data_IF_591986429473
#
_entry.id   IF_591986429473
#
_cell.length_a   1.000
_cell.length_b   1.000
_cell.length_c   1.000
_cell.angle_alpha   90.00
_cell.angle_beta   90.00
_cell.angle_gamma   90.00
#
_symmetry.space_group_name_H-M   'P 1'
#
loop_
_entity.id
_entity.type
_entity.pdbx_description
1 polymer ?
#
# COMPACT_ATOMS: atom_id res chain seq x y z
N UNK A 1 -2.45 -32.35 8.89
CA UNK A 1 -2.92 -31.79 8.53
C UNK A 1 -2.66 -30.77 7.06
N UNK A 2 -3.58 -31.28 6.07
CA UNK A 2 -3.12 -31.17 5.04
C UNK A 2 -3.48 -29.47 4.57
N UNK A 3 -2.62 -28.65 3.85
CA UNK A 3 -2.59 -27.04 3.31
C UNK A 3 -3.64 -27.48 2.18
N UNK A 4 -4.43 -26.53 2.43
CA UNK A 4 -5.83 -26.86 1.34
C UNK A 4 -5.33 -25.87 0.07
N UNK A 5 -5.23 -26.55 -0.71
CA UNK A 5 -4.75 -25.62 -2.05
C UNK A 5 -5.64 -24.46 -2.38
N UNK A 6 -5.30 -22.99 -1.79
CA UNK A 6 -5.63 -22.21 -2.59
C UNK A 6 -5.64 -21.77 -3.70
N UNK A 7 -6.41 -22.21 -4.12
CA UNK A 7 -6.92 -22.07 -5.68
C UNK A 7 -7.48 -20.41 -6.40
N UNK A 8 -6.84 -20.08 -6.53
CA UNK A 8 -7.31 -18.37 -7.01
C UNK A 8 -8.00 -18.92 -8.75
N UNK A 9 -9.33 -18.64 -8.97
CA UNK A 9 -10.40 -18.79 -9.79
C UNK A 9 -10.41 -18.53 -10.72
N UNK A 10 -9.23 -17.64 -11.15
CA UNK A 10 -9.08 -16.94 -12.10
C UNK A 10 -8.36 -17.75 -13.59
N UNK A 11 -8.94 -18.04 -14.50
CA UNK A 11 -8.10 -18.53 -15.40
C UNK A 11 -6.89 -18.14 -15.96
N UNK A 12 -6.00 -18.46 -15.90
CA UNK A 12 -4.41 -17.96 -16.02
C UNK A 12 -4.22 -16.55 -17.38
N UNK A 13 -4.87 -17.08 -18.52
CA UNK A 13 -5.65 -16.68 -19.80
C UNK A 13 -6.38 -14.71 -19.37
N UNK A 14 -6.58 -14.41 -18.09
CA UNK A 14 -7.50 -13.02 -17.69
C UNK A 14 -7.02 -12.68 -16.98
N UNK A 15 -5.58 -13.02 -15.85
CA UNK A 15 -4.54 -12.54 -14.96
C UNK A 15 -3.68 -11.74 -15.39
N UNK A 16 -3.44 -10.32 -15.75
CA UNK A 16 -2.13 -9.93 -16.14
C UNK A 16 -1.41 -9.80 -15.60
N UNK A 17 -1.05 -10.43 -14.15
CA UNK A 17 -0.08 -10.37 -13.35
C UNK A 17 -0.15 -11.75 -12.04
N UNK A 18 -0.44 -12.67 -12.50
CA UNK A 18 -0.35 -13.90 -11.87
C UNK A 18 1.06 -14.07 -11.12
N UNK A 19 0.37 -14.17 -9.49
CA UNK A 19 1.68 -13.99 -8.18
C UNK A 19 1.23 -15.60 -7.44
N UNK A 20 2.38 -15.79 -7.02
CA UNK A 20 1.55 -17.61 -6.32
C UNK A 20 1.12 -18.50 -6.47
N UNK A 21 1.95 -18.98 -7.93
CA UNK A 21 1.84 -20.14 -8.89
C UNK A 21 2.19 -20.90 -7.79
N UNK A 22 1.71 -22.28 -8.15
CA UNK A 22 2.74 -23.50 -7.58
C UNK A 22 3.40 -23.78 -8.81
N UNK A 23 4.00 -23.48 -9.77
CA UNK A 23 5.59 -23.10 -10.45
C UNK A 23 5.74 -21.99 -10.27
N UNK A 24 6.92 -21.72 -10.33
CA UNK A 24 7.66 -20.76 -10.70
C UNK A 24 8.03 -20.44 -11.80
N UNK A 25 7.42 -19.21 -12.48
CA UNK A 25 7.80 -18.92 -14.20
C UNK A 25 9.80 -19.08 -14.31
N UNK A 26 10.40 -19.14 -15.66
CA UNK A 26 11.21 -19.47 -15.85
C UNK A 26 11.69 -18.03 -15.69
N UNK A 27 10.68 -16.72 -16.53
CA UNK A 27 10.77 -15.24 -16.03
C UNK A 27 9.94 -14.77 -14.96
N UNK A 28 10.37 -14.24 -13.86
CA UNK A 28 9.82 -13.99 -12.63
C UNK A 28 9.40 -12.30 -12.65
N UNK A 29 10.27 -11.81 -13.73
CA UNK A 29 9.73 -10.23 -13.61
C UNK A 29 8.42 -10.18 -15.13
N UNK A 30 7.52 -9.79 -14.52
CA UNK A 30 6.64 -9.19 -15.46
C UNK A 30 6.84 -7.52 -15.88
N UNK A 31 6.23 -7.28 -17.01
CA UNK A 31 6.31 -5.79 -17.40
C UNK A 31 5.16 -5.57 -16.86
N UNK A 32 5.27 -3.92 -16.87
CA UNK A 32 4.17 -3.48 -16.43
C UNK A 32 3.17 -3.34 -17.87
N UNK A 33 2.00 -3.48 -17.44
CA UNK A 33 0.73 -3.43 -18.73
C UNK A 33 0.24 -2.09 -18.40
N UNK A 34 0.03 -1.50 -17.70
CA UNK A 34 -0.87 0.20 -17.31
C UNK A 34 0.38 1.15 -17.48
N UNK A 35 -0.22 2.23 -17.90
CA UNK A 35 0.65 3.47 -17.43
C UNK A 35 0.59 3.96 -15.99
N UNK A 36 1.53 4.30 -15.87
CA UNK A 36 2.07 4.93 -14.69
C UNK A 36 1.50 6.17 -13.77
N UNK A 37 1.31 7.05 -15.18
CA UNK A 37 0.00 8.08 -15.00
C UNK A 37 -0.87 8.31 -15.82
N UNK A 38 -2.16 7.74 -14.71
CA UNK A 38 -3.75 7.90 -15.35
C UNK A 38 -4.24 9.12 -15.46
N UNK A 39 -4.31 9.97 -16.61
CA UNK A 39 -4.79 10.96 -17.15
C UNK A 39 -4.15 12.41 -17.20
N UNK A 40 -3.06 12.48 -17.47
CA UNK A 40 -1.75 13.29 -17.87
C UNK A 40 -2.68 14.77 -18.67
N UNK A 41 -3.82 14.05 -19.51
CA UNK A 41 -4.09 15.34 -20.14
C UNK A 41 -5.38 15.73 -19.58
N UNK A 42 -5.60 15.43 -18.37
CA UNK A 42 -7.02 16.39 -17.44
C UNK A 42 -6.03 17.18 -16.39
N UNK A 43 -7.08 18.23 -16.43
CA UNK A 43 -6.40 19.07 -14.90
C UNK A 43 -6.54 18.15 -13.97
N UNK A 44 -5.50 18.67 -13.29
CA UNK A 44 -4.71 17.84 -11.66
C UNK A 44 -3.79 18.88 -10.71
N UNK A 45 -3.75 18.46 -9.28
CA UNK A 45 -3.37 18.86 -8.50
C UNK A 45 -1.64 19.28 -8.52
N UNK A 46 -0.96 18.10 -9.65
CA UNK A 46 0.22 18.42 -9.55
C UNK A 46 0.50 18.74 -10.89
N UNK A 47 2.12 19.45 -10.56
CA UNK A 47 2.49 20.17 -12.10
C UNK A 47 2.96 19.19 -13.06
N UNK A 48 3.38 19.14 -14.44
CA UNK A 48 3.84 18.40 -15.17
C UNK A 48 5.21 17.74 -14.64
N UNK A 49 6.27 18.31 -14.19
CA UNK A 49 7.26 18.18 -13.82
C UNK A 49 7.35 17.06 -12.55
N UNK A 50 6.40 17.37 -11.54
CA UNK A 50 5.63 16.26 -10.51
C UNK A 50 5.37 14.89 -11.30
N UNK A 51 4.59 14.95 -12.28
CA UNK A 51 3.93 14.07 -13.15
C UNK A 51 5.58 12.56 -13.54
N UNK A 52 6.55 13.69 -14.32
CA UNK A 52 7.17 13.01 -14.77
C UNK A 52 8.15 12.09 -13.64
N UNK A 53 8.62 13.13 -12.72
CA UNK A 53 9.38 12.09 -11.34
C UNK A 53 8.50 11.33 -11.02
N UNK A 54 7.28 11.26 -10.94
CA UNK A 54 6.69 10.46 -10.40
C UNK A 54 6.85 9.42 -11.51
N UNK A 55 6.64 9.41 -12.75
CA UNK A 55 6.49 8.81 -14.14
C UNK A 55 8.07 7.73 -14.06
N UNK A 56 8.86 8.48 -13.86
CA UNK A 56 10.25 7.64 -13.85
C UNK A 56 10.75 7.28 -12.32
N UNK A 57 9.73 7.50 -11.34
CA UNK A 57 10.55 7.08 -10.03
C UNK A 57 9.58 6.27 -9.07
N UNK A 58 8.21 6.09 -8.90
CA UNK A 58 7.23 5.54 -9.03
C UNK A 58 6.64 6.30 -7.73
N UNK A 59 7.05 7.16 -7.41
CA UNK A 59 6.60 8.07 -5.61
C UNK A 59 6.77 9.84 -6.75
N UNK A 60 6.30 10.75 -5.02
CA UNK A 60 6.61 11.69 -5.14
C UNK A 60 6.94 12.14 -3.81
N UNK A 61 7.52 13.24 -3.37
CA UNK A 61 7.70 13.73 -2.18
C UNK A 61 7.16 15.37 -2.10
N UNK A 62 6.14 15.36 -1.30
CA UNK A 62 5.97 17.41 -1.04
C UNK A 62 6.09 17.59 0.14
N UNK A 63 6.57 18.92 0.20
CA UNK A 63 7.12 19.64 1.35
C UNK A 63 6.13 20.49 1.55
N UNK A 64 5.65 20.15 3.35
CA UNK A 64 4.42 20.85 3.37
C UNK A 64 3.34 20.33 3.40
N UNK A 65 3.26 19.02 2.81
CA UNK A 65 2.10 19.15 2.28
C UNK A 65 0.78 19.61 3.55
N UNK A 66 0.93 19.04 4.88
CA UNK A 66 0.38 19.32 5.79
C UNK A 66 1.06 20.78 6.98
N UNK A 67 0.18 21.22 7.48
CA UNK A 67 0.81 22.26 8.25
C UNK A 67 1.20 21.91 9.76
N UNK A 68 2.08 22.38 10.27
CA UNK A 68 2.78 22.08 11.53
C UNK A 68 1.30 21.96 12.77
N UNK A 69 0.36 22.52 12.43
CA UNK A 69 -1.00 22.58 13.56
C UNK A 69 -1.36 21.00 13.52
N UNK A 70 -1.38 20.75 11.91
CA UNK A 70 -2.25 19.32 11.50
C UNK A 70 -1.65 18.60 11.79
N UNK A 71 0.07 18.29 11.42
CA UNK A 71 0.87 17.16 11.76
C UNK A 71 0.93 16.74 13.46
N UNK A 72 1.26 17.75 14.10
CA UNK A 72 0.79 17.74 15.54
C UNK A 72 -0.46 17.25 15.77
N UNK A 73 -1.91 18.04 15.61
CA UNK A 73 -2.96 17.25 16.05
C UNK A 73 -2.89 16.01 15.56
N UNK A 74 -2.49 15.84 14.53
CA UNK A 74 -2.84 14.10 14.23
C UNK A 74 -1.80 12.93 14.99
N UNK A 75 -0.78 13.65 15.01
CA UNK A 75 0.48 13.24 15.88
C UNK A 75 -0.33 12.58 17.10
N UNK A 76 -1.10 13.61 17.84
CA UNK A 76 -1.33 13.65 18.95
C UNK A 76 -2.24 12.74 18.90
N UNK A 77 -3.67 12.57 18.24
CA UNK A 77 -4.24 11.74 18.10
C UNK A 77 -3.90 9.91 17.93
N UNK A 78 -2.93 10.02 16.99
CA UNK A 78 -2.05 8.50 17.01
C UNK A 78 -1.56 8.39 18.09
N UNK A 79 -1.02 9.19 18.61
CA UNK A 79 -0.81 8.52 20.48
C UNK A 79 -1.68 8.46 21.16
N UNK A 80 -2.74 8.95 21.30
CA UNK A 80 -3.68 8.79 22.16
C UNK A 80 -4.22 7.40 22.20
N UNK A 81 -4.31 6.99 20.39
CA UNK A 81 -4.99 5.86 20.15
C UNK A 81 -3.92 4.81 20.84
N UNK A 82 -2.53 4.57 20.50
CA UNK A 82 -1.28 3.85 20.92
C UNK A 82 -1.58 3.68 22.23
N UNK A 83 -2.05 4.45 23.12
CA UNK A 83 -1.94 4.44 24.63
C UNK A 83 -3.05 3.80 25.02
N UNK A 84 -3.56 3.81 24.53
CA UNK A 84 -5.60 3.21 25.22
C UNK A 84 -5.37 1.59 25.12
N UNK A 85 -5.00 1.97 26.81
CA UNK A 85 -4.96 0.50 27.55
C UNK A 85 -6.42 -0.36 27.47
N UNK A 86 -7.34 -0.01 26.82
CA UNK A 86 -8.73 -0.46 27.09
C UNK A 86 -8.90 -0.92 25.59
N UNK A 87 -8.20 -0.90 25.01
CA UNK A 87 -8.47 -1.46 23.48
C UNK A 87 -7.14 -2.90 23.15
N UNK A 88 -6.44 -2.63 24.34
CA UNK A 88 -5.34 -3.58 24.27
C UNK A 88 -6.11 -5.00 24.88
N UNK A 89 -5.42 -6.07 23.88
CA UNK A 89 -6.09 -7.98 24.22
C UNK A 89 -7.54 -7.48 23.36
N UNK A 90 -8.04 -7.03 23.07
CA UNK A 90 -10.01 -7.03 22.27
C UNK A 90 -9.11 -7.61 21.10
N UNK A 91 -10.99 -8.28 20.62
CA UNK A 91 -10.91 -9.11 19.56
C UNK A 91 -10.39 -8.33 18.12
N UNK A 92 -10.41 -7.07 18.16
CA UNK A 92 -10.33 -6.09 16.99
C UNK A 92 -9.25 -5.31 17.27
N UNK A 93 -8.35 -5.17 18.39
CA UNK A 93 -6.80 -5.09 18.23
C UNK A 93 -5.88 -5.74 17.76
N UNK A 94 -5.03 -5.43 16.99
CA UNK A 94 -3.99 -6.34 16.20
C UNK A 94 -2.96 -5.71 16.43
N UNK A 95 -1.79 -6.83 17.71
CA UNK A 95 -0.49 -6.40 18.32
C UNK A 95 0.75 -6.92 17.45
N UNK A 96 1.72 -6.31 17.42
CA UNK A 96 2.64 -7.44 16.82
C UNK A 96 2.57 -8.48 17.97
N UNK A 97 3.50 -9.75 16.98
CA UNK A 97 3.37 -11.22 18.09
C UNK A 97 4.81 -10.29 18.96
N UNK A 98 4.85 -10.67 20.26
CA UNK A 98 5.39 -10.96 21.25
C UNK A 98 5.55 -9.34 21.78
N UNK A 99 4.91 -8.39 21.16
CA UNK A 99 4.63 -6.82 21.81
C UNK A 99 3.51 -6.85 22.45
N UNK A 100 3.63 -5.49 23.24
CA UNK A 100 2.07 -5.15 24.10
C UNK A 100 1.53 -3.49 23.09
N UNK A 101 2.41 -3.51 22.29
CA UNK A 101 2.09 -2.07 21.45
C UNK A 101 0.78 -2.16 20.58
N UNK A 102 0.13 -1.40 20.36
CA UNK A 102 -1.11 -1.35 19.67
C UNK A 102 -0.95 -1.03 17.91
#
# INVERSE_FOLDING_TARGET
>A
MSAQNLTCPASIQTDPYPTRLHQHPDQPWYKRQEHTVKGRHLPGPLSQSQLDNFEQNGFLFERGFLHSDEVNALSNAMSELLNRNDYRNRSFTITEPDSQEI
#
